data_IF_813311136052
#
_entry.id   IF_813311136052
#
_cell.length_a   1.000
_cell.length_b   1.000
_cell.length_c   1.000
_cell.angle_alpha   90.00
_cell.angle_beta   90.00
_cell.angle_gamma   90.00
#
_symmetry.space_group_name_H-M   'P 1'
#
loop_
_entity.id
_entity.type
_entity.pdbx_description
1 polymer ?
#
# COMPACT_ATOMS: atom_id res chain seq x y z
N UNK A 1 -71.61 9.05 35.03
CA UNK A 1 -70.78 10.05 35.07
C UNK A 1 -69.24 8.95 34.87
N UNK A 2 -68.62 8.89 33.66
CA UNK A 2 -67.87 7.86 33.45
C UNK A 2 -66.80 8.62 32.90
N UNK A 3 -65.65 7.91 34.11
CA UNK A 3 -64.35 8.54 33.73
C UNK A 3 -63.50 7.51 33.12
N UNK A 4 -62.69 8.42 31.60
CA UNK A 4 -62.34 7.48 31.29
C UNK A 4 -60.62 7.70 31.38
N UNK A 5 -60.23 6.41 31.29
CA UNK A 5 -58.11 6.46 32.10
C UNK A 5 -57.75 6.53 30.80
N UNK A 6 -56.91 7.27 30.29
CA UNK A 6 -55.55 7.46 29.34
C UNK A 6 -54.56 6.47 29.25
N UNK A 7 -54.16 5.89 28.63
CA UNK A 7 -53.05 4.84 28.93
C UNK A 7 -51.87 5.81 28.50
N UNK A 8 -50.89 6.25 28.95
CA UNK A 8 -50.05 7.10 28.12
C UNK A 8 -48.79 5.46 28.12
N UNK A 9 -48.70 5.08 26.55
CA UNK A 9 -47.76 4.34 26.52
C UNK A 9 -45.95 5.15 25.95
N UNK A 10 -45.19 5.45 26.83
CA UNK A 10 -43.74 6.21 26.40
C UNK A 10 -43.38 5.15 25.62
N UNK A 11 -43.19 5.39 24.77
CA UNK A 11 -41.81 4.69 23.46
C UNK A 11 -40.94 5.01 23.36
N UNK A 12 -39.97 4.72 24.22
CA UNK A 12 -38.52 4.93 24.61
C UNK A 12 -37.59 4.62 23.06
N UNK A 13 -37.33 5.21 22.15
CA UNK A 13 -36.47 5.22 20.80
C UNK A 13 -34.77 4.63 21.50
N UNK A 14 -35.04 3.75 21.23
CA UNK A 14 -33.14 3.41 21.34
C UNK A 14 -32.40 4.01 20.13
N UNK A 15 -31.39 4.91 20.61
CA UNK A 15 -30.95 5.67 19.36
C UNK A 15 -29.39 4.51 19.33
N UNK A 16 -29.48 3.72 17.76
CA UNK A 16 -28.56 3.15 17.59
C UNK A 16 -27.30 3.99 17.28
N UNK A 17 -26.45 4.54 17.71
CA UNK A 17 -25.57 5.52 17.01
C UNK A 17 -24.14 4.56 16.56
N UNK A 18 -24.38 4.59 15.16
CA UNK A 18 -23.11 3.79 14.28
C UNK A 18 -22.43 4.62 14.05
N UNK A 19 -21.44 4.52 15.53
CA UNK A 19 -19.56 5.23 15.14
C UNK A 19 -19.34 4.64 14.16
N UNK A 20 -19.28 4.89 12.73
CA UNK A 20 -18.41 4.49 11.96
C UNK A 20 -17.08 4.92 12.28
N UNK A 21 -16.12 4.09 12.55
CA UNK A 21 -14.50 4.29 12.79
C UNK A 21 -14.48 4.54 11.24
N UNK A 22 -14.25 5.60 11.18
CA UNK A 22 -13.25 5.92 9.78
C UNK A 22 -11.83 5.14 9.85
N UNK A 23 -11.40 4.01 9.16
CA UNK A 23 -10.06 3.33 9.52
C UNK A 23 -8.92 4.31 8.84
N UNK A 24 -8.74 5.16 9.99
CA UNK A 24 -6.94 6.41 9.23
C UNK A 24 -6.17 5.67 8.32
N UNK A 25 -6.20 6.38 6.98
CA UNK A 25 -4.96 5.84 5.67
C UNK A 25 -3.52 5.96 6.65
N UNK A 26 -3.28 4.93 6.11
CA UNK A 26 -1.51 5.24 6.40
C UNK A 26 -0.86 6.17 6.12
N UNK A 27 0.04 7.36 6.73
CA UNK A 27 0.66 8.55 6.65
C UNK A 27 1.89 8.04 5.58
N UNK A 28 1.98 8.44 4.42
CA UNK A 28 3.50 8.74 3.86
C UNK A 28 4.14 10.01 4.05
N UNK A 29 5.71 9.31 4.30
CA UNK A 29 6.26 10.95 4.51
C UNK A 29 7.66 11.15 3.63
N UNK A 30 8.35 12.21 3.57
CA UNK A 30 9.28 11.71 3.13
C UNK A 30 9.90 10.85 1.69
N UNK A 31 9.26 10.72 0.44
CA UNK A 31 9.37 9.96 -0.56
C UNK A 31 10.60 10.76 -1.66
N UNK A 32 12.00 9.94 -1.21
CA UNK A 32 12.65 10.09 -1.69
C UNK A 32 13.42 9.14 -2.71
N UNK A 33 14.85 9.49 -3.46
CA UNK A 33 15.67 8.10 -4.28
C UNK A 33 17.17 8.58 -4.18
N UNK A 34 17.91 7.74 -4.27
CA UNK A 34 19.20 7.65 -3.96
C UNK A 34 19.99 8.19 -5.44
N UNK A 35 18.69 8.78 -6.39
CA UNK A 35 19.42 9.65 -7.51
C UNK A 35 18.90 10.75 -7.54
N UNK A 36 18.35 11.50 -6.40
CA UNK A 36 18.13 12.77 -6.58
C UNK A 36 16.12 13.26 -7.04
N UNK A 37 15.74 12.25 -6.93
CA UNK A 37 14.63 11.88 -7.79
C UNK A 37 13.31 12.57 -7.12
N UNK A 38 12.39 13.43 -7.56
CA UNK A 38 11.31 14.11 -6.80
C UNK A 38 10.31 13.13 -7.26
N UNK A 39 9.40 12.53 -5.69
CA UNK A 39 8.46 11.62 -5.71
C UNK A 39 7.09 12.70 -4.97
N UNK A 40 5.75 12.39 -5.28
CA UNK A 40 4.84 13.21 -4.26
C UNK A 40 4.13 12.14 -3.97
N UNK A 41 3.34 12.35 -2.89
CA UNK A 41 2.31 11.62 -2.30
C UNK A 41 0.91 11.83 -2.43
N UNK A 42 0.34 11.26 -2.90
CA UNK A 42 -1.45 11.68 -3.21
C UNK A 42 -2.62 10.46 -3.11
N UNK A 43 -3.64 10.76 -3.32
CA UNK A 43 -4.40 9.30 -3.41
C UNK A 43 -4.55 9.12 -4.34
N UNK A 44 -4.62 7.80 -4.00
CA UNK A 44 -5.35 6.83 -5.59
C UNK A 44 -6.94 6.70 -5.59
N UNK A 45 -6.85 7.24 -6.60
CA UNK A 45 -8.90 7.51 -6.97
C UNK A 45 -8.88 7.16 -8.74
N UNK A 46 -9.71 6.85 -9.27
CA UNK A 46 -10.06 6.63 -10.52
C UNK A 46 -9.88 8.58 -11.19
N UNK A 47 -9.31 8.24 -12.16
CA UNK A 47 -8.94 9.66 -12.81
C UNK A 47 -8.11 10.48 -12.39
N UNK A 48 -7.15 9.85 -11.52
CA UNK A 48 -5.91 10.64 -10.85
C UNK A 48 -4.68 10.60 -11.58
N UNK A 49 -3.98 11.37 -10.88
CA UNK A 49 -2.53 11.28 -11.84
C UNK A 49 -1.86 9.90 -11.62
N UNK A 50 -1.19 9.09 -12.83
CA UNK A 50 -0.28 8.17 -12.76
C UNK A 50 1.04 8.57 -12.51
N UNK A 51 1.57 9.70 -13.04
CA UNK A 51 3.37 10.32 -12.33
C UNK A 51 2.64 11.83 -11.94
N UNK A 52 3.63 12.52 -11.25
CA UNK A 52 3.50 13.74 -10.34
C UNK A 52 3.58 14.74 -11.72
N UNK A 53 4.43 14.33 -12.32
CA UNK A 53 5.50 15.28 -13.76
C UNK A 53 4.58 15.38 -15.08
N UNK A 54 3.76 14.30 -15.08
CA UNK A 54 2.73 14.65 -16.43
C UNK A 54 1.26 14.24 -15.94
N UNK A 55 0.60 14.11 -17.62
CA UNK A 55 -0.90 14.65 -17.56
C UNK A 55 -1.30 13.03 -17.22
N UNK A 56 -0.55 12.14 -17.69
CA UNK A 56 -1.35 10.72 -17.73
C UNK A 56 -2.20 10.02 -16.13
N UNK A 57 -3.37 9.55 -16.35
CA UNK A 57 -4.37 9.17 -15.44
C UNK A 57 -4.12 7.98 -15.23
N UNK A 58 -4.35 7.40 -14.05
CA UNK A 58 -4.69 6.03 -13.81
C UNK A 58 -6.24 5.71 -13.71
N UNK A 59 -6.45 4.54 -14.03
CA UNK A 59 -8.07 3.99 -14.40
C UNK A 59 -8.12 2.86 -13.51
N UNK A 60 -9.40 2.13 -13.83
CA UNK A 60 -9.77 0.88 -13.73
C UNK A 60 -9.21 0.35 -12.23
N UNK A 61 -9.11 1.28 -11.18
CA UNK A 61 -8.69 0.92 -10.34
C UNK A 61 -9.79 0.10 -9.36
N UNK A 62 -8.71 -1.24 -8.82
CA UNK A 62 -9.54 -2.42 -8.04
C UNK A 62 -10.11 -1.33 -6.98
N UNK A 63 -11.40 -1.85 -6.68
CA UNK A 63 -12.00 -0.88 -5.63
C UNK A 63 -11.87 -0.90 -3.77
N UNK A 64 -11.02 -1.95 -3.48
CA UNK A 64 -10.39 -2.16 -2.50
C UNK A 64 -8.88 -1.45 -2.08
N UNK A 65 -8.56 -0.55 -3.42
CA UNK A 65 -7.82 0.26 -4.00
C UNK A 65 -8.09 1.54 -3.82
N UNK A 66 -9.08 2.00 -4.04
CA UNK A 66 -9.27 3.30 -3.92
C UNK A 66 -9.55 3.96 -2.59
N UNK A 67 -8.97 5.20 -2.34
CA UNK A 67 -8.67 5.77 -1.54
C UNK A 67 -7.05 5.90 -1.12
N UNK A 68 -6.22 4.61 -1.40
CA UNK A 68 -5.44 4.20 -0.62
C UNK A 68 -4.19 5.57 -0.62
N UNK A 69 -3.26 5.89 0.33
CA UNK A 69 -1.88 7.08 -0.55
C UNK A 69 -1.52 6.04 -1.07
N UNK A 70 -0.85 6.88 -2.17
CA UNK A 70 -0.17 6.45 -3.46
C UNK A 70 1.21 7.77 -3.50
N UNK A 71 2.41 6.84 -3.56
CA UNK A 71 3.14 7.62 -4.11
C UNK A 71 3.97 7.51 -6.07
N UNK A 72 3.79 9.21 -6.40
CA UNK A 72 3.84 9.36 -7.71
C UNK A 72 5.14 9.81 -7.58
N UNK A 73 5.82 8.42 -8.80
CA UNK A 73 6.86 8.42 -9.45
C UNK A 73 7.34 9.72 -10.64
N UNK A 74 8.56 10.26 -11.14
CA UNK A 74 8.43 11.35 -12.51
C UNK A 74 8.48 9.94 -13.81
N UNK A 75 7.63 10.41 -14.74
CA UNK A 75 7.81 9.04 -15.59
C UNK A 75 8.69 8.99 -16.22
N UNK A 76 10.07 9.64 -16.44
CA UNK A 76 11.54 9.41 -16.59
C UNK A 76 12.32 9.07 -15.02
N UNK A 77 11.60 8.28 -14.21
CA UNK A 77 12.26 7.72 -12.96
C UNK A 77 13.11 6.48 -13.23
N UNK A 78 14.84 6.86 -13.23
CA UNK A 78 15.60 6.06 -13.66
C UNK A 78 15.30 4.63 -12.49
N UNK A 79 15.71 3.23 -12.76
CA UNK A 79 15.87 2.11 -12.55
C UNK A 79 17.47 1.51 -12.74
N UNK A 80 16.83 0.73 -12.70
CA UNK A 80 18.51 -0.77 -12.33
C UNK A 80 18.84 -0.54 -10.85
N UNK A 81 19.44 -1.96 -10.54
CA UNK A 81 19.74 -2.48 -9.41
C UNK A 81 20.22 -1.64 -8.61
N UNK A 82 21.37 -0.59 -8.36
CA UNK A 82 21.22 0.67 -7.69
C UNK A 82 20.97 1.46 -7.33
N UNK A 83 18.79 1.30 -7.84
CA UNK A 83 18.36 2.33 -7.56
C UNK A 83 17.72 1.99 -6.13
N UNK A 84 17.17 3.28 -5.59
CA UNK A 84 16.72 2.81 -4.35
C UNK A 84 15.84 3.84 -4.10
N UNK A 85 14.45 3.47 -3.61
CA UNK A 85 13.18 4.42 -3.67
C UNK A 85 13.23 4.19 -1.85
N UNK A 86 13.28 5.24 -1.05
CA UNK A 86 13.17 5.34 0.07
C UNK A 86 11.74 6.32 0.49
N UNK A 87 10.34 5.93 1.57
CA UNK A 87 9.75 6.53 2.09
C UNK A 87 9.17 6.27 3.74
N UNK A 88 8.85 7.06 4.59
CA UNK A 88 8.52 6.14 5.74
C UNK A 88 7.10 6.69 5.90
N UNK A 89 6.71 5.38 6.76
CA UNK A 89 5.47 5.05 7.32
C UNK A 89 4.85 5.40 8.79
N UNK A 90 3.89 5.80 8.94
CA UNK A 90 3.07 6.05 10.18
C UNK A 90 3.02 5.00 11.38
N UNK A 91 2.42 3.69 10.84
CA UNK A 91 1.85 2.31 11.09
C UNK A 91 2.61 1.41 10.03
N UNK A 92 2.14 0.34 10.44
CA UNK A 92 2.58 -1.26 9.88
C UNK A 92 1.68 -0.84 8.55
N UNK A 93 2.37 -1.74 7.72
CA UNK A 93 1.50 -1.37 6.06
C UNK A 93 2.12 -2.09 5.10
N UNK A 94 0.97 -2.66 4.48
CA UNK A 94 1.48 -3.72 3.18
C UNK A 94 1.49 -2.52 2.02
N UNK A 95 2.75 -2.90 1.16
CA UNK A 95 3.17 -2.33 -0.14
C UNK A 95 2.67 -2.64 -1.13
N UNK A 96 2.24 -1.94 -2.21
CA UNK A 96 1.81 -1.87 -3.20
C UNK A 96 2.88 -1.88 -4.59
N UNK A 97 3.23 -2.08 -5.44
CA UNK A 97 3.88 -2.09 -6.83
C UNK A 97 3.37 -2.76 -7.72
N UNK A 98 2.60 -1.75 -8.69
CA UNK A 98 2.48 -1.65 -10.01
C UNK A 98 3.40 -1.63 -10.89
N UNK A 99 3.44 -3.07 -11.69
CA UNK A 99 4.42 -3.21 -12.85
C UNK A 99 4.10 -2.83 -14.18
N UNK A 100 4.95 -2.35 -15.16
CA UNK A 100 4.74 -2.00 -16.26
C UNK A 100 4.46 -3.44 -16.70
N UNK A 101 3.08 -3.46 -17.80
CA UNK A 101 3.10 -4.77 -18.28
C UNK A 101 3.67 -4.97 -19.77
N UNK A 102 4.60 -3.90 -20.41
CA UNK A 102 5.23 -4.04 -21.92
C UNK A 102 6.47 -4.90 -21.69
N UNK A 103 6.83 -5.24 -20.38
CA UNK A 103 7.93 -5.56 -20.36
C UNK A 103 7.14 -7.17 -19.62
N UNK A 104 8.51 -8.55 -19.87
CA UNK A 104 8.16 -9.93 -18.99
C UNK A 104 7.87 -9.28 -17.47
N UNK A 105 7.03 -10.44 -16.78
CA UNK A 105 7.02 -10.35 -15.34
C UNK A 105 8.14 -10.45 -14.63
N UNK A 106 8.11 -9.99 -13.23
CA UNK A 106 9.12 -9.74 -12.90
C UNK A 106 10.37 -10.91 -11.84
N UNK A 107 8.92 -12.06 -12.60
CA UNK A 107 9.49 -13.52 -11.88
C UNK A 107 10.02 -13.90 -13.25
N UNK A 108 9.69 -13.64 -14.38
CA UNK A 108 10.03 -13.80 -15.42
C UNK A 108 11.27 -12.74 -16.10
N UNK A 109 11.80 -11.84 -15.54
CA UNK A 109 12.85 -11.01 -15.46
C UNK A 109 14.26 -11.29 -14.82
N UNK A 110 15.01 -11.70 -15.93
CA UNK A 110 16.30 -12.39 -15.28
C UNK A 110 16.64 -11.03 -14.22
N UNK A 111 16.57 -9.95 -14.19
CA UNK A 111 16.70 -8.82 -14.16
C UNK A 111 16.46 -8.49 -12.38
N UNK A 112 16.39 -9.20 -11.55
CA UNK A 112 16.32 -9.49 -10.09
C UNK A 112 17.83 -10.40 -9.90
N UNK A 113 18.92 -10.12 -9.83
CA UNK A 113 20.32 -11.16 -9.58
C UNK A 113 20.20 -11.30 -8.37
N UNK A 114 19.53 -10.41 -7.52
CA UNK A 114 19.57 -11.02 -5.76
C UNK A 114 18.29 -11.81 -5.59
N UNK A 115 17.23 -11.91 -6.57
CA UNK A 115 16.07 -12.59 -6.54
C UNK A 115 15.27 -11.28 -5.04
N UNK A 116 15.67 -10.57 -4.61
CA UNK A 116 14.97 -9.77 -3.52
C UNK A 116 13.22 -9.70 -3.72
N UNK A 117 12.69 -9.35 -4.98
CA UNK A 117 11.39 -9.39 -5.33
C UNK A 117 11.15 -10.67 -5.01
N UNK A 118 10.91 -11.68 -5.70
CA UNK A 118 10.40 -12.77 -5.34
C UNK A 118 9.97 -13.28 -4.09
N UNK A 119 11.20 -12.63 -3.21
CA UNK A 119 11.44 -13.20 -1.46
C UNK A 119 10.45 -11.85 -0.39
N UNK A 120 10.01 -10.90 -1.03
CA UNK A 120 9.54 -9.82 -0.94
C UNK A 120 8.09 -9.62 -1.12
N UNK A 121 7.96 -9.65 -2.45
CA UNK A 121 6.36 -9.79 -2.78
C UNK A 121 5.93 -11.03 -3.88
N UNK A 122 4.69 -10.65 -4.18
CA UNK A 122 3.58 -11.89 -4.37
C UNK A 122 2.81 -11.44 -5.28
N UNK A 123 2.54 -11.40 -6.44
CA UNK A 123 1.70 -11.67 -7.38
C UNK A 123 0.17 -11.57 -6.72
N UNK A 124 -0.74 -9.99 -6.89
CA UNK A 124 -2.08 -10.22 -6.71
C UNK A 124 -3.18 -10.66 -7.87
N UNK A 125 -2.53 -10.74 -8.85
CA UNK A 125 -3.24 -11.39 -10.14
C UNK A 125 -4.50 -10.08 -10.42
N UNK A 126 -4.07 -8.69 -10.11
CA UNK A 126 -4.85 -7.64 -10.08
C UNK A 126 -4.16 -6.77 -10.96
N UNK A 127 -4.82 -5.81 -11.62
CA UNK A 127 -4.27 -4.73 -12.05
C UNK A 127 -5.04 -3.34 -12.49
N UNK A 128 -4.21 -2.14 -12.68
CA UNK A 128 -4.81 -1.03 -12.79
C UNK A 128 -4.11 -0.61 -13.90
N UNK A 129 -4.75 0.85 -14.84
CA UNK A 129 -4.04 1.28 -15.75
C UNK A 129 -3.37 2.76 -16.18
N UNK A 130 -2.35 2.81 -16.62
CA UNK A 130 -2.02 4.12 -16.91
C UNK A 130 -2.72 4.31 -17.89
N UNK A 131 -3.44 5.67 -18.10
CA UNK A 131 -3.91 5.69 -19.27
C UNK A 131 -3.79 7.18 -19.60
N UNK A 132 -4.98 7.99 -20.49
CA UNK A 132 -4.96 9.13 -21.20
C UNK A 132 -4.09 10.49 -20.48
N UNK A 133 -3.05 11.01 -21.40
CA UNK A 133 -3.29 11.34 -22.82
C UNK A 133 -2.75 9.92 -23.26
N UNK A 134 -2.00 9.03 -22.80
CA UNK A 134 -1.04 7.52 -23.51
C UNK A 134 -2.13 6.64 -23.59
N UNK A 135 -1.88 5.58 -24.48
CA UNK A 135 -2.44 4.36 -24.67
C UNK A 135 -2.79 3.65 -23.55
N UNK A 136 -4.07 3.56 -23.64
CA UNK A 136 -4.45 2.40 -21.77
C UNK A 136 -3.15 1.18 -22.07
N UNK A 137 -2.25 1.37 -20.89
CA UNK A 137 -1.56 -0.32 -20.60
C UNK A 137 -2.04 -0.23 -19.35
N UNK A 138 -1.94 -2.08 -19.37
CA UNK A 138 -1.91 -2.42 -18.11
C UNK A 138 -0.34 -2.77 -17.17
N UNK A 139 -0.69 -2.37 -15.54
CA UNK A 139 0.22 -2.58 -14.77
C UNK A 139 -0.18 -3.44 -13.96
N UNK A 140 0.50 -4.54 -13.77
CA UNK A 140 0.37 -5.63 -12.42
C UNK A 140 0.82 -5.55 -11.22
N UNK A 141 -0.37 -5.68 -10.18
CA UNK A 141 -0.11 -5.04 -8.68
C UNK A 141 0.28 -6.54 -7.89
N UNK A 142 1.72 -6.10 -7.42
CA UNK A 142 2.19 -6.96 -6.55
C UNK A 142 2.09 -6.34 -4.89
N UNK A 143 2.03 -7.38 -4.16
CA UNK A 143 1.83 -6.56 -2.99
C UNK A 143 2.97 -7.62 -2.07
N UNK A 144 3.28 -6.54 -0.98
CA UNK A 144 4.58 -7.27 0.22
C UNK A 144 4.06 -8.62 0.51
N UNK A 145 4.54 -9.25 0.81
CA UNK A 145 4.41 -10.84 1.47
C UNK A 145 3.96 -10.34 2.90
N UNK A 146 4.89 -9.79 4.09
CA UNK A 146 4.62 -9.09 4.98
C UNK A 146 4.53 -7.74 5.11
N UNK A 147 3.69 -7.00 6.22
CA UNK A 147 3.83 -5.83 6.14
C UNK A 147 4.97 -5.64 6.59
N UNK A 148 5.51 -3.74 6.30
CA UNK A 148 6.85 -3.11 6.64
C UNK A 148 5.90 -2.92 7.72
N UNK A 149 7.20 -2.54 8.86
CA UNK A 149 7.17 -2.03 10.23
C UNK A 149 7.19 -0.73 9.92
N UNK A 150 6.23 0.09 11.16
CA UNK A 150 6.09 1.74 11.21
C UNK A 150 7.86 2.50 11.30
N UNK A 151 8.23 3.26 10.05
CA UNK A 151 9.52 3.97 9.58
C UNK A 151 9.57 3.68 8.26
N UNK A 152 11.01 3.72 7.97
CA UNK A 152 11.52 3.97 7.07
C UNK A 152 11.21 2.60 5.87
N UNK A 153 10.54 2.59 4.85
CA UNK A 153 10.61 1.68 3.74
C UNK A 153 11.41 1.68 3.12
N UNK A 154 12.64 0.80 2.51
CA UNK A 154 12.95 0.79 1.11
C UNK A 154 12.58 0.06 0.10
N UNK A 155 12.91 0.19 -1.24
CA UNK A 155 12.32 -0.61 -2.26
C UNK A 155 13.61 -0.52 -3.02
N UNK A 156 14.33 -1.55 -3.53
CA UNK A 156 14.94 -1.90 -4.16
C UNK A 156 14.64 -1.77 -5.80
N UNK A 157 15.60 -1.08 -6.74
CA UNK A 157 15.15 -1.04 -8.46
C UNK A 157 15.04 -2.54 -9.17
N UNK A 158 15.02 -3.09 -9.69
CA UNK A 158 14.78 -4.16 -10.76
C UNK A 158 15.81 -3.67 -11.72
N UNK A 159 16.78 -4.42 -12.33
CA UNK A 159 17.47 -4.18 -13.77
C UNK A 159 15.88 -3.23 -14.76
N UNK A 160 16.29 -2.43 -15.30
CA UNK A 160 15.16 -2.83 -16.40
C UNK A 160 15.87 -3.58 -18.09
N UNK A 161 16.78 -4.23 -17.87
CA UNK A 161 17.90 -4.97 -18.79
C UNK A 161 17.64 -4.23 -20.30
N UNK A 162 17.99 -4.70 -21.27
CA UNK A 162 18.60 -4.83 -22.11
C UNK A 162 17.79 -3.49 -23.44
N UNK A 163 17.60 -2.40 -22.35
CA UNK A 163 17.15 -1.34 -23.32
C UNK A 163 18.09 -0.10 -22.62
N UNK A 164 18.33 0.68 -23.23
CA UNK A 164 19.41 1.84 -23.10
C UNK A 164 18.74 2.89 -21.75
N UNK A 165 17.60 3.10 -21.81
CA UNK A 165 16.72 3.31 -20.76
C UNK A 165 16.43 2.33 -19.76
N UNK A 166 16.95 2.29 -18.59
CA UNK A 166 16.37 1.35 -17.41
C UNK A 166 15.05 2.01 -16.69
N UNK A 167 13.57 2.54 -17.36
CA UNK A 167 12.84 3.70 -16.86
C UNK A 167 11.86 2.56 -16.22
N UNK A 168 11.76 2.87 -15.26
CA UNK A 168 11.00 2.25 -14.09
C UNK A 168 9.86 3.06 -13.43
N UNK A 169 8.80 2.55 -14.91
CA UNK A 169 7.38 3.11 -14.42
C UNK A 169 6.45 1.94 -13.38
N UNK A 170 6.79 2.98 -12.35
CA UNK A 170 5.74 2.45 -10.91
C UNK A 170 5.05 3.29 -10.75
N UNK A 171 3.53 2.98 -9.87
CA UNK A 171 3.41 3.78 -8.92
C UNK A 171 3.52 2.55 -7.72
N UNK A 172 3.42 3.20 -6.62
CA UNK A 172 3.37 3.16 -5.17
C UNK A 172 1.94 2.74 -4.90
N UNK A 173 1.49 2.12 -3.63
CA UNK A 173 0.16 2.41 -3.33
C UNK A 173 0.48 1.56 -1.53
N UNK A 174 -0.20 2.70 -0.49
CA UNK A 174 -0.28 1.74 0.72
C UNK A 174 -1.53 1.56 1.60
N UNK A 175 -1.37 0.42 2.14
CA UNK A 175 -2.35 0.05 2.57
C UNK A 175 -2.31 -0.09 4.10
N UNK A 176 -2.97 -0.61 5.05
CA UNK A 176 -2.94 -0.46 6.72
C UNK A 176 -2.56 -2.04 6.50
N UNK A 177 -1.29 -2.29 7.71
CA UNK A 177 -0.86 -3.31 7.53
C UNK A 177 -1.39 -3.95 9.01
N UNK A 178 -1.67 -5.19 9.30
CA UNK A 178 -1.56 -6.05 10.80
C UNK A 178 0.04 -6.44 11.04
N UNK A 179 1.00 -5.65 11.77
CA UNK A 179 1.94 -5.82 12.39
C UNK A 179 2.06 -7.40 12.54
N UNK A 180 2.72 -8.68 11.80
CA UNK A 180 3.45 -9.47 12.57
C UNK A 180 4.66 -9.03 13.93
N UNK A 181 4.00 -8.74 14.70
CA UNK A 181 4.82 -8.58 15.69
C UNK A 181 5.92 -10.29 15.97
N UNK A 182 7.35 -9.50 15.85
CA UNK A 182 8.10 -11.02 15.91
C UNK A 182 7.72 -11.37 16.89
N UNK A 183 7.13 -12.85 17.09
CA UNK A 183 7.04 -13.52 18.74
C UNK A 183 7.80 -12.39 19.38
N UNK A 184 7.21 -12.11 20.40
CA UNK A 184 7.89 -11.22 21.26
C UNK A 184 9.01 -12.11 21.72
N UNK A 185 10.22 -12.21 22.29
CA UNK A 185 11.12 -12.54 22.83
C UNK A 185 10.24 -14.19 24.20
N UNK A 186 10.14 -15.21 23.09
CA UNK A 186 9.18 -16.27 24.67
C UNK A 186 9.47 -15.94 25.87
N UNK A 187 10.86 -15.30 26.26
CA UNK A 187 11.57 -15.40 27.63
C UNK A 187 10.37 -14.60 28.31
N UNK A 188 9.63 -13.78 28.27
CA UNK A 188 8.65 -13.04 29.06
C UNK A 188 6.99 -13.80 29.45
N UNK A 189 6.60 -14.42 28.71
CA UNK A 189 5.30 -15.48 29.21
C UNK A 189 5.70 -16.37 29.95
N UNK A 190 6.89 -17.21 29.57
CA UNK A 190 7.37 -18.09 30.56
C UNK A 190 7.61 -17.30 32.08
N UNK A 191 8.19 -16.69 32.16
CA UNK A 191 8.01 -15.31 33.32
C UNK A 191 7.20 -15.35 34.02
N UNK A 192 5.91 -15.29 33.24
CA UNK A 192 4.99 -14.96 33.91
C UNK A 192 3.96 -16.37 34.32
N UNK A 193 4.37 -17.18 33.44
CA UNK A 193 3.30 -18.80 33.62
C UNK A 193 3.91 -19.51 35.23
N UNK A 194 5.54 -19.20 34.78
CA UNK A 194 6.29 -19.92 36.67
C UNK A 194 6.08 -19.07 37.70
N UNK A 195 5.49 -17.80 37.56
CA UNK A 195 5.24 -16.87 38.68
C UNK A 195 3.61 -16.95 39.26
N UNK A 196 3.12 -18.00 38.79
CA UNK A 196 1.32 -17.97 38.66
C UNK A 196 1.39 -19.26 39.63
N UNK A 197 2.28 -20.25 39.86
CA UNK A 197 2.00 -21.48 39.94
C UNK A 197 3.22 -21.98 41.28
N UNK A 198 3.34 -20.70 41.90
CA UNK A 198 4.26 -20.61 43.36
C UNK A 198 3.71 -19.40 44.12
N UNK A 199 1.79 -19.89 44.29
CA UNK A 199 1.32 -18.89 45.35
C UNK A 199 0.28 -19.96 45.72
#
# INVERSE_FOLDING_TARGET
MYIWQRFLITFSAILFFSASVYAEKVVVKNPQTNKGEKYVVSELKEGGKFFHDRDYTITGIPKEFLGLPQILSSADSLGGVDYLWTFDIDRPATVYLAFDSRFPRPEDRKQDPAGWFEKVYTDTKKELFLDAPHPKTSYWIYKSKKAYPKGEVTIFGIDGGRHPDPIIMWTIFVEEGKAVQPAGKLTTVWGIIKGQVDE
#
